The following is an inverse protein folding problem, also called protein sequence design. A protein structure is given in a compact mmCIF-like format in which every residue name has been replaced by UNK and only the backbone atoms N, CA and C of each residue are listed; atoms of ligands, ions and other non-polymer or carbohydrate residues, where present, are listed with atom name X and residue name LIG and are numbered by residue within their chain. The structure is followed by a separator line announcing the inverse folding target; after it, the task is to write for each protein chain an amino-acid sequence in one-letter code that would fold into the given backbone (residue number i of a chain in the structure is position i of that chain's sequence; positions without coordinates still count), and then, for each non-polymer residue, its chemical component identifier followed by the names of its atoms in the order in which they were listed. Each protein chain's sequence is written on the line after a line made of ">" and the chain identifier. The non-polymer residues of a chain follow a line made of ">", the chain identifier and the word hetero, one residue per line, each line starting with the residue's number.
data_IF_888674478839
#
_entry.id   IF_888674478839
#
_cell.length_a   1.000
_cell.length_b   1.000
_cell.length_c   1.000
_cell.angle_alpha   90.00
_cell.angle_beta   90.00
_cell.angle_gamma   90.00
#
_symmetry.space_group_name_H-M   'P 1'
#
loop_
_entity.id
_entity.type
_entity.pdbx_description
1 polymer ?
#
# COMPACT_ATOMS: atom_id res chain seq x y z
N UNK A 1 92.00 20.35 -17.07
CA UNK A 1 91.25 21.23 -15.87
C UNK A 1 91.85 20.36 -14.67
N UNK A 2 92.74 21.63 -13.94
CA UNK A 2 92.70 22.75 -13.24
C UNK A 2 92.33 22.02 -11.87
N UNK A 3 93.36 22.46 -10.52
CA UNK A 3 93.31 22.70 -9.43
C UNK A 3 92.12 22.82 -8.89
N UNK A 4 91.88 22.64 -7.44
CA UNK A 4 92.45 23.05 -6.21
C UNK A 4 91.92 22.73 -5.03
N UNK A 5 92.74 22.32 -3.82
CA UNK A 5 92.67 22.34 -2.56
C UNK A 5 91.74 23.57 -2.01
N UNK A 6 91.42 23.08 -0.53
CA UNK A 6 91.82 23.43 0.81
C UNK A 6 90.72 23.67 1.42
N UNK A 7 90.80 23.63 2.63
CA UNK A 7 89.71 24.15 4.05
C UNK A 7 88.51 24.24 4.44
N UNK A 8 88.60 23.45 5.57
CA UNK A 8 89.28 23.83 7.00
C UNK A 8 87.59 24.79 7.26
N UNK A 9 87.37 24.48 8.59
CA UNK A 9 87.20 25.91 9.43
C UNK A 9 85.73 26.10 9.66
N UNK A 10 85.68 26.29 11.01
CA UNK A 10 84.78 26.51 11.84
C UNK A 10 83.75 26.15 12.47
N UNK A 11 83.24 25.37 13.49
CA UNK A 11 82.93 26.74 14.49
C UNK A 11 81.31 27.38 14.01
N UNK A 12 80.32 27.29 15.23
CA UNK A 12 80.07 26.85 16.64
C UNK A 12 78.76 27.51 16.37
N UNK A 13 77.95 26.24 17.75
CA UNK A 13 77.14 26.88 18.65
C UNK A 13 75.83 27.47 18.46
N UNK A 14 74.54 27.24 18.25
CA UNK A 14 73.91 28.35 19.06
C UNK A 14 72.47 26.85 19.74
N UNK A 15 72.65 27.02 20.91
CA UNK A 15 71.94 26.30 21.58
C UNK A 15 71.10 27.41 21.78
N UNK A 16 69.31 26.98 22.34
CA UNK A 16 68.05 27.62 22.28
C UNK A 16 67.33 26.53 22.57
N UNK A 17 66.99 26.18 23.88
CA UNK A 17 66.16 25.75 24.53
C UNK A 17 64.75 26.05 24.26
N UNK A 18 63.83 25.32 24.48
CA UNK A 18 62.33 26.01 25.08
C UNK A 18 61.38 25.91 23.47
N UNK A 19 60.29 24.45 23.61
CA UNK A 19 59.46 24.41 24.13
C UNK A 19 58.51 23.30 23.66
N UNK A 20 58.91 22.66 24.52
CA UNK A 20 57.91 21.58 24.86
C UNK A 20 56.67 21.91 24.25
N UNK A 21 55.60 22.31 23.59
CA UNK A 21 54.24 22.23 23.55
C UNK A 21 53.33 21.21 22.57
N UNK A 22 53.31 20.72 23.43
CA UNK A 22 51.87 19.94 23.35
C UNK A 22 50.88 19.98 22.49
N UNK A 23 50.88 19.25 21.07
CA UNK A 23 49.92 19.59 20.25
C UNK A 23 49.01 18.58 20.67
N UNK A 24 48.25 19.16 21.58
CA UNK A 24 46.76 18.87 22.67
C UNK A 24 46.16 18.64 21.21
N UNK A 25 45.67 17.03 21.53
CA UNK A 25 44.64 16.57 20.31
C UNK A 25 43.30 17.27 19.99
N UNK A 26 43.13 17.63 19.49
CA UNK A 26 41.76 18.81 18.76
C UNK A 26 41.29 17.41 18.74
N UNK A 27 40.13 17.12 19.27
CA UNK A 27 38.70 16.19 19.80
C UNK A 27 37.59 17.60 18.23
N UNK A 28 37.70 16.93 17.42
CA UNK A 28 36.46 17.62 16.77
C UNK A 28 35.46 16.82 16.89
N UNK A 29 34.55 17.33 17.75
CA UNK A 29 33.04 17.17 17.61
C UNK A 29 31.90 15.75 18.23
N UNK A 30 31.54 16.49 19.58
CA UNK A 30 30.59 15.05 20.03
C UNK A 30 29.45 15.59 19.61
N UNK A 31 29.25 17.09 18.41
CA UNK A 31 28.13 17.26 17.44
C UNK A 31 27.94 16.30 16.39
N UNK A 32 29.27 15.71 15.82
CA UNK A 32 28.73 14.91 14.64
C UNK A 32 28.44 13.77 15.09
N UNK A 33 29.08 13.18 16.46
CA UNK A 33 28.40 11.71 16.87
C UNK A 33 27.11 12.06 17.24
N UNK A 34 26.89 13.10 17.61
CA UNK A 34 24.90 12.93 18.23
C UNK A 34 24.29 13.45 16.96
N UNK A 35 24.85 14.62 15.90
CA UNK A 35 23.48 14.27 14.74
C UNK A 35 24.20 12.71 13.89
N UNK A 36 24.82 12.65 13.74
CA UNK A 36 24.77 10.42 13.34
C UNK A 36 24.24 10.08 14.12
N UNK A 37 24.32 10.12 15.42
CA UNK A 37 23.47 9.17 16.58
C UNK A 37 22.00 9.29 16.53
N UNK A 38 21.44 10.72 16.32
CA UNK A 38 20.00 10.85 16.35
C UNK A 38 19.63 11.10 14.56
N UNK A 39 20.27 11.16 13.69
CA UNK A 39 19.83 10.14 12.51
C UNK A 39 19.56 8.90 12.24
N UNK A 40 20.68 8.11 12.74
CA UNK A 40 20.55 6.73 12.77
C UNK A 40 19.24 5.99 14.01
N UNK A 41 18.94 6.98 14.97
CA UNK A 41 17.71 6.43 15.56
C UNK A 41 16.62 6.89 15.08
N UNK A 42 16.13 7.60 14.48
CA UNK A 42 15.23 7.92 13.72
C UNK A 42 14.70 7.44 12.95
N UNK A 43 15.87 6.91 12.17
CA UNK A 43 15.44 5.50 10.65
C UNK A 43 14.64 5.11 10.81
N UNK A 44 15.05 3.64 12.17
CA UNK A 44 13.43 3.06 12.10
C UNK A 44 12.47 2.72 12.82
N UNK A 45 12.22 4.11 13.50
CA UNK A 45 11.06 4.27 14.35
C UNK A 45 10.01 5.14 12.93
N UNK A 46 11.12 5.72 12.13
CA UNK A 46 10.29 6.34 10.56
C UNK A 46 9.39 5.18 9.84
N UNK A 47 10.55 3.88 9.57
CA UNK A 47 10.16 3.11 8.63
C UNK A 47 9.11 2.07 9.35
N UNK A 48 9.14 2.37 10.75
CA UNK A 48 7.89 0.94 11.56
C UNK A 48 6.60 1.79 11.19
N UNK A 49 6.47 2.96 11.34
CA UNK A 49 5.42 3.69 11.21
C UNK A 49 4.34 3.52 9.67
N UNK A 50 5.42 3.17 8.74
CA UNK A 50 4.76 3.47 7.24
C UNK A 50 4.41 2.21 7.18
N UNK A 51 4.82 0.94 7.90
CA UNK A 51 4.13 -0.28 8.08
C UNK A 51 3.19 -0.58 8.67
N UNK A 52 2.39 -0.27 9.60
CA UNK A 52 1.11 -0.36 9.75
C UNK A 52 0.39 0.08 9.55
N UNK A 53 0.49 1.59 8.70
CA UNK A 53 -0.51 1.46 7.56
C UNK A 53 -0.49 1.05 6.71
N UNK A 54 0.41 0.52 5.54
CA UNK A 54 0.54 -0.57 4.77
C UNK A 54 -0.55 -1.64 5.20
N UNK A 55 -0.28 -2.19 6.30
CA UNK A 55 -0.45 -3.61 6.74
C UNK A 55 -2.29 -3.46 7.10
N UNK A 56 -2.48 -2.11 7.84
CA UNK A 56 -4.04 -1.70 7.76
C UNK A 56 -4.63 -2.06 6.50
N UNK A 57 -4.32 -1.06 5.65
CA UNK A 57 -4.76 -1.36 4.16
C UNK A 57 -4.96 -2.34 3.61
N UNK A 58 -3.82 -3.51 3.41
CA UNK A 58 -3.61 -4.66 3.19
C UNK A 58 -5.15 -5.79 3.97
N UNK A 59 -5.58 -5.65 5.23
CA UNK A 59 -6.29 -6.11 5.72
C UNK A 59 -7.53 -5.66 5.02
N UNK A 60 -8.17 -4.72 4.90
CA UNK A 60 -9.23 -3.82 4.90
C UNK A 60 -9.57 -4.84 3.23
N UNK A 61 -8.35 -4.31 2.43
CA UNK A 61 -8.47 -5.39 1.08
C UNK A 61 -8.67 -6.79 1.19
N UNK A 62 -8.17 -7.19 2.85
CA UNK A 62 -8.75 -9.03 2.78
C UNK A 62 -9.91 -8.90 3.34
N UNK A 63 -10.36 -8.22 4.01
CA UNK A 63 -11.80 -7.99 4.52
C UNK A 63 -12.56 -7.87 3.23
N UNK A 64 -12.42 -7.55 2.56
CA UNK A 64 -13.37 -6.60 0.97
C UNK A 64 -13.74 -7.98 0.38
N UNK A 65 -12.37 -8.71 0.20
CA UNK A 65 -12.24 -9.99 -0.68
C UNK A 65 -13.21 -10.71 -0.24
N UNK A 66 -13.16 -11.06 1.47
CA UNK A 66 -14.10 -12.23 2.08
C UNK A 66 -15.35 -11.95 1.64
N UNK A 67 -16.01 -10.33 1.81
CA UNK A 67 -17.22 -10.02 1.71
C UNK A 67 -17.82 -9.73 0.00
N UNK A 68 -16.72 -10.18 -0.84
CA UNK A 68 -17.01 -10.12 -2.33
C UNK A 68 -17.19 -11.88 -2.34
N UNK A 69 -16.24 -12.09 -1.86
CA UNK A 69 -17.20 -13.80 -2.40
C UNK A 69 -18.20 -14.30 -1.37
N UNK A 70 -18.51 -14.00 -0.24
CA UNK A 70 -19.65 -13.68 0.38
C UNK A 70 -21.07 -13.32 -0.44
N UNK A 71 -20.37 -12.18 -1.38
CA UNK A 71 -21.73 -11.54 -2.20
C UNK A 71 -21.73 -12.41 -3.12
N UNK A 72 -20.86 -13.33 -3.70
CA UNK A 72 -21.10 -13.71 -4.81
C UNK A 72 -21.85 -14.98 -4.68
N UNK A 73 -21.53 -15.37 -3.34
CA UNK A 73 -22.14 -16.87 -3.14
C UNK A 73 -23.84 -16.41 -2.59
N UNK A 74 -24.47 -15.52 -2.10
CA UNK A 74 -25.56 -15.13 -2.00
C UNK A 74 -26.07 -14.98 -3.47
N UNK A 75 -25.80 -14.03 -4.40
CA UNK A 75 -25.97 -13.91 -5.97
C UNK A 75 -25.79 -15.43 -6.22
N UNK A 76 -25.49 -16.38 -6.23
CA UNK A 76 -25.32 -17.68 -6.63
C UNK A 76 -26.64 -18.03 -6.31
N UNK A 77 -26.79 -18.08 -4.83
CA UNK A 77 -27.89 -18.68 -4.22
C UNK A 77 -29.41 -17.60 -4.99
N UNK A 78 -29.21 -16.19 -5.19
CA UNK A 78 -30.38 -15.48 -5.41
C UNK A 78 -30.67 -15.87 -7.13
N UNK A 79 -30.11 -16.13 -7.76
CA UNK A 79 -29.72 -16.41 -9.21
C UNK A 79 -31.12 -17.16 -9.97
N UNK A 80 -31.94 -18.51 -8.75
CA UNK A 80 -32.73 -19.19 -9.21
C UNK A 80 -34.07 -18.66 -8.95
N UNK A 81 -34.52 -17.40 -8.26
CA UNK A 81 -35.43 -16.80 -7.93
C UNK A 81 -35.62 -15.92 -9.23
N UNK A 82 -36.74 -15.25 -10.02
CA UNK A 82 -37.22 -14.93 -11.19
C UNK A 82 -37.15 -13.44 -10.79
N UNK A 83 -37.41 -13.00 -9.61
CA UNK A 83 -37.44 -11.34 -9.20
C UNK A 83 -36.25 -10.84 -8.82
N UNK A 84 -35.06 -11.73 -8.44
CA UNK A 84 -33.63 -11.59 -7.72
C UNK A 84 -32.66 -11.58 -9.09
N UNK A 85 -32.88 -12.68 -10.61
CA UNK A 85 -32.07 -13.53 -11.11
C UNK A 85 -31.19 -12.09 -11.67
N UNK A 86 -31.89 -10.93 -12.28
CA UNK A 86 -31.48 -10.08 -13.03
C UNK A 86 -30.09 -9.52 -11.91
N UNK A 87 -30.57 -9.12 -10.98
CA UNK A 87 -29.50 -8.10 -10.04
C UNK A 87 -28.61 -9.67 -9.38
N UNK A 88 -28.97 -10.51 -9.51
CA UNK A 88 -28.04 -11.63 -9.04
C UNK A 88 -26.98 -12.12 -10.43
N UNK A 89 -27.66 -12.10 -11.57
CA UNK A 89 -26.60 -12.35 -12.61
C UNK A 89 -25.60 -11.02 -12.61
N UNK A 90 -25.52 -9.58 -12.71
CA UNK A 90 -24.78 -8.34 -12.83
C UNK A 90 -24.38 -8.91 -11.33
N UNK A 91 -24.45 -9.18 -10.15
CA UNK A 91 -23.45 -9.19 -8.97
C UNK A 91 -22.48 -10.24 -9.64
N UNK A 92 -22.99 -11.33 -10.21
CA UNK A 92 -22.45 -12.42 -10.07
C UNK A 92 -20.98 -12.07 -11.78
N UNK A 93 -21.12 -11.23 -11.99
CA UNK A 93 -20.48 -10.76 -13.42
C UNK A 93 -18.97 -9.66 -12.77
N UNK A 94 -19.53 -8.64 -11.36
CA UNK A 94 -18.63 -7.99 -10.81
C UNK A 94 -17.57 -8.70 -9.74
N UNK A 95 -18.49 -9.71 -9.51
CA UNK A 95 -17.76 -10.83 -8.67
C UNK A 95 -17.17 -12.14 -8.99
N UNK A 96 -17.15 -12.43 -10.20
CA UNK A 96 -16.91 -13.58 -11.14
C UNK A 96 -15.22 -13.55 -10.73
N UNK A 97 -14.98 -15.12 -10.19
CA UNK A 97 -13.60 -15.03 -10.07
C UNK A 97 -13.04 -16.30 -10.77
N UNK A 98 -11.85 -15.92 -11.47
CA UNK A 98 -11.15 -17.06 -12.39
C UNK A 98 -10.64 -17.30 -12.21
N UNK A 99 -11.77 -19.08 -12.46
CA UNK A 99 -11.37 -20.24 -12.36
C UNK A 99 -10.13 -21.35 -12.68
N UNK A 100 -8.88 -20.49 -13.04
CA UNK A 100 -7.75 -20.63 -13.52
C UNK A 100 -6.51 -20.91 -12.93
N UNK A 101 -5.79 -21.97 -12.69
CA UNK A 101 -5.03 -21.82 -11.98
C UNK A 101 -3.41 -20.94 -11.26
N UNK A 102 -2.31 -21.31 -10.93
CA UNK A 102 -1.00 -20.62 -10.65
C UNK A 102 -0.83 -18.97 -11.44
N UNK A 103 -0.43 -18.30 -10.73
CA UNK A 103 -0.45 -16.94 -10.85
C UNK A 103 0.36 -16.30 -12.38
N UNK A 104 -0.25 -16.26 -13.54
CA UNK A 104 0.54 -16.18 -14.80
C UNK A 104 -0.69 -14.39 -15.08
N UNK A 105 0.02 -13.69 -15.29
CA UNK A 105 -0.14 -12.65 -16.07
C UNK A 105 -1.70 -12.06 -15.92
N UNK A 106 -2.58 -11.36 -15.75
CA UNK A 106 -3.86 -10.60 -15.63
C UNK A 106 -4.34 -11.09 -16.75
N UNK A 107 -5.17 -11.99 -16.93
CA UNK A 107 -6.08 -12.86 -17.43
C UNK A 107 -7.33 -11.58 -17.33
N UNK A 108 -7.97 -11.09 -18.11
CA UNK A 108 -9.73 -10.30 -17.90
C UNK A 108 -10.08 -10.81 -17.83
N UNK A 109 -10.81 -12.19 -17.14
CA UNK A 109 -11.52 -13.39 -17.10
C UNK A 109 -12.33 -13.02 -15.51
N UNK A 110 -11.77 -12.53 -14.19
CA UNK A 110 -12.47 -12.21 -13.43
C UNK A 110 -13.09 -10.55 -13.19
N UNK A 111 -14.10 -10.53 -12.28
CA UNK A 111 -15.40 -9.60 -12.27
C UNK A 111 -14.35 -8.12 -11.64
N UNK A 112 -14.89 -7.47 -12.22
CA UNK A 112 -14.19 -5.64 -12.13
C UNK A 112 -13.97 -5.71 -10.57
N UNK A 113 -14.43 -5.82 -9.88
CA UNK A 113 -14.42 -6.12 -8.23
C UNK A 113 -13.39 -6.82 -7.93
N UNK A 114 -13.81 -8.04 -8.70
CA UNK A 114 -12.29 -8.91 -8.45
C UNK A 114 -10.55 -8.41 -8.50
N UNK A 115 -10.76 -7.85 -9.67
CA UNK A 115 -9.37 -7.45 -10.69
C UNK A 115 -9.04 -6.43 -9.55
N UNK A 116 -9.98 -4.49 -9.04
CA UNK A 116 -9.69 -3.95 -8.65
C UNK A 116 -8.67 -4.19 -7.47
N UNK A 117 -9.56 -5.42 -6.63
CA UNK A 117 -8.75 -5.47 -5.23
C UNK A 117 -7.33 -5.81 -5.62
N UNK A 118 -7.03 -7.15 -6.60
CA UNK A 118 -5.95 -8.10 -7.00
C UNK A 118 -4.64 -6.69 -6.88
N UNK A 119 -5.30 -5.77 -7.52
CA UNK A 119 -4.43 -4.65 -8.33
C UNK A 119 -4.18 -3.91 -7.37
N UNK A 120 -5.38 -3.26 -6.21
CA UNK A 120 -4.88 -2.91 -5.14
C UNK A 120 -4.08 -3.51 -3.88
N UNK A 121 -4.04 -4.86 -3.64
CA UNK A 121 -3.48 -5.86 -2.99
C UNK A 121 -1.74 -5.53 -3.41
N UNK A 122 -1.99 -5.75 -4.68
CA UNK A 122 -0.24 -5.43 -5.40
C UNK A 122 0.10 -4.43 -5.59
N UNK A 123 -0.30 -3.15 -5.38
CA UNK A 123 -0.25 -1.97 -4.96
C UNK A 123 0.46 -1.68 -3.73
N UNK A 124 -0.43 -1.96 -2.88
CA UNK A 124 -0.08 -1.88 -1.10
C UNK A 124 1.29 -2.38 -0.76
N UNK A 125 1.21 -3.76 -1.44
CA UNK A 125 2.19 -5.13 -1.32
C UNK A 125 3.46 -4.31 -1.83
N UNK A 126 3.46 -3.67 -3.24
CA UNK A 126 4.91 -3.27 -3.55
C UNK A 126 5.37 -1.88 -2.97
N UNK A 127 4.17 -0.77 -2.18
CA UNK A 127 4.52 -0.12 -1.67
C UNK A 127 5.40 -0.05 -0.29
N UNK A 128 5.04 -1.55 0.43
CA UNK A 128 5.14 -2.38 1.76
C UNK A 128 6.94 -2.68 1.37
N UNK A 129 6.96 -3.46 0.22
CA UNK A 129 7.99 -4.05 0.16
C UNK A 129 9.34 -3.04 -0.23
N UNK A 130 8.89 -2.15 -1.01
CA UNK A 130 10.03 -1.15 -1.55
C UNK A 130 10.00 0.21 -1.07
N UNK A 131 9.30 0.30 0.08
CA UNK A 131 9.04 1.28 0.90
C UNK A 131 9.29 2.88 0.23
N UNK A 132 8.59 2.86 -0.63
CA UNK A 132 8.25 3.76 -1.62
C UNK A 132 6.31 3.75 -1.52
N UNK A 133 6.30 5.08 -1.87
CA UNK A 133 4.91 6.07 -2.06
C UNK A 133 4.37 5.56 -3.10
N UNK A 134 3.58 4.42 -3.84
CA UNK A 134 3.19 4.35 -4.69
C UNK A 134 2.76 5.12 -5.67
N UNK A 135 3.08 5.22 -7.19
CA UNK A 135 3.00 5.91 -8.25
C UNK A 135 1.08 6.31 -8.39
N UNK A 136 1.07 7.88 -8.33
CA UNK A 136 -0.24 8.35 -8.24
C UNK A 136 -1.11 8.01 -9.61
N UNK A 137 -0.46 7.69 -10.35
CA UNK A 137 -1.41 7.30 -11.71
C UNK A 137 -1.75 6.15 -11.73
N UNK A 138 -0.65 5.23 -11.28
CA UNK A 138 -1.66 3.27 -10.83
C UNK A 138 -2.71 3.87 -9.40
N UNK A 139 -2.52 4.55 -8.57
CA UNK A 139 -3.58 4.47 -7.34
C UNK A 139 -4.97 5.07 -7.85
N UNK A 140 -4.30 6.06 -9.02
CA UNK A 140 -6.07 6.81 -9.26
C UNK A 140 -6.52 5.60 -10.44
N UNK A 141 -5.96 4.77 -11.09
CA UNK A 141 -6.63 3.79 -11.67
C UNK A 141 -7.13 2.68 -11.28
N UNK A 142 -6.64 2.18 -9.97
CA UNK A 142 -7.46 1.01 -9.11
C UNK A 142 -8.23 1.60 -8.14
N UNK A 143 -8.14 3.49 -8.34
CA UNK A 143 -9.42 3.89 -7.08
C UNK A 143 -10.80 4.34 -8.61
N UNK A 144 -10.22 4.18 -9.38
CA UNK A 144 -11.67 4.80 -10.65
C UNK A 144 -12.03 3.35 -10.56
N UNK A 145 -10.97 2.14 -11.04
CA UNK A 145 -12.02 0.41 -10.43
C UNK A 145 -12.78 0.27 -9.66
N UNK A 146 -12.42 0.59 -8.25
CA UNK A 146 -13.21 0.41 -7.05
C UNK A 146 -14.44 1.28 -7.24
N UNK A 147 -14.43 2.40 -7.83
CA UNK A 147 -15.38 3.64 -7.57
C UNK A 147 -16.35 3.22 -9.16
N UNK A 148 -15.96 2.47 -10.22
CA UNK A 148 -16.75 2.18 -11.09
C UNK A 148 -17.64 0.90 -10.48
N UNK A 149 -17.29 0.27 -9.90
CA UNK A 149 -17.66 -1.12 -8.94
C UNK A 149 -18.54 -0.97 -7.71
N UNK A 150 -18.32 -0.10 -6.79
CA UNK A 150 -19.07 0.78 -6.21
C UNK A 150 -20.38 1.39 -6.82
N UNK A 151 -19.83 2.01 -7.93
CA UNK A 151 -21.55 2.54 -8.84
C UNK A 151 -22.51 1.30 -9.00
N UNK A 152 -21.44 0.20 -10.14
CA UNK A 152 -22.43 -1.01 -10.05
C UNK A 152 -23.39 -1.63 -9.35
N UNK A 153 -22.69 -1.82 -8.04
CA UNK A 153 -23.02 -2.72 -6.80
C UNK A 153 -24.48 -1.34 -6.26
N UNK A 154 -24.19 -0.06 -6.43
CA UNK A 154 -25.30 0.73 -6.03
C UNK A 154 -26.43 0.76 -6.48
N UNK A 155 -26.40 0.87 -7.68
CA UNK A 155 -27.17 0.57 -9.21
C UNK A 155 -27.69 -1.25 -8.58
N UNK A 156 -26.83 -1.83 -8.44
CA UNK A 156 -28.00 -3.42 -8.32
C UNK A 156 -28.86 -3.07 -6.69
N UNK A 157 -28.33 -2.90 -5.63
CA UNK A 157 -28.80 -2.53 -4.86
C UNK A 157 -30.30 -1.48 -4.74
N UNK A 158 -30.14 -0.80 -6.18
CA UNK A 158 -31.46 0.24 -6.02
C UNK A 158 -32.55 -0.65 -7.19
N UNK A 159 -31.92 -1.40 -7.49
CA UNK A 159 -32.86 -2.50 -8.57
C UNK A 159 -33.26 -3.43 -7.46
N UNK A 160 -32.95 -3.65 -6.88
CA UNK A 160 -33.10 -5.07 -6.19
C UNK A 160 -35.14 -4.84 -5.76
N UNK A 161 -35.67 -5.37 -6.44
CA UNK A 161 -37.10 -5.54 -5.45
C UNK A 161 -37.51 -6.60 -4.34
N UNK A 162 -38.38 -5.91 -3.30
CA UNK A 162 -38.30 -7.11 -2.25
C UNK A 162 -39.60 -7.71 -2.88
N UNK A 163 -39.49 -9.63 -2.45
CA UNK A 163 -40.00 -10.48 -2.84
C UNK A 163 -41.48 -10.38 -2.13
N UNK A 164 -41.50 -9.78 -1.19
CA UNK A 164 -42.23 -10.14 0.30
C UNK A 164 -43.81 -10.40 -0.07
N UNK A 165 -44.07 -10.18 -1.05
CA UNK A 165 -45.68 -10.75 -1.96
C UNK A 165 -45.93 -11.97 -2.59
N UNK A 166 -44.59 -12.19 -3.20
CA UNK A 166 -44.44 -13.47 -3.95
C UNK A 166 -44.73 -14.91 -3.43
N UNK A 167 -44.48 -14.81 -1.73
CA UNK A 167 -44.87 -16.47 -1.50
C UNK A 167 -43.93 -17.03 -1.51
N UNK A 168 -42.86 -16.85 -2.26
CA UNK A 168 -42.03 -18.45 -2.96
C UNK A 168 -41.13 -19.06 -1.71
N UNK A 169 -41.16 -20.05 -1.46
CA UNK A 169 -39.76 -20.34 -0.06
C UNK A 169 -38.78 -19.77 -0.72
N UNK A 170 -37.70 -19.29 0.53
CA UNK A 170 -36.59 -19.17 0.43
C UNK A 170 -35.93 -18.17 -0.35
N UNK A 171 -37.24 -17.74 -0.79
CA UNK A 171 -36.93 -15.86 -1.91
C UNK A 171 -36.43 -14.95 -1.11
N UNK A 172 -37.72 -14.94 -0.45
CA UNK A 172 -37.60 -13.67 0.85
C UNK A 172 -35.57 -13.41 2.06
N UNK A 173 -35.18 -14.86 2.12
CA UNK A 173 -34.09 -15.00 2.83
C UNK A 173 -32.81 -14.86 1.69
N UNK A 174 -33.23 -15.37 0.27
CA UNK A 174 -32.35 -14.97 -0.76
C UNK A 174 -31.60 -13.28 -0.77
N UNK A 175 -33.44 -12.83 -0.91
CA UNK A 175 -33.23 -11.25 -1.01
C UNK A 175 -32.44 -10.56 0.30
N UNK A 176 -32.73 -10.87 1.37
CA UNK A 176 -32.46 -10.01 2.66
C UNK A 176 -30.73 -10.52 2.34
N UNK A 177 -29.91 -11.70 2.59
CA UNK A 177 -28.47 -12.25 2.44
C UNK A 177 -28.10 -11.21 1.22
N UNK A 178 -28.52 -11.22 0.14
CA UNK A 178 -28.31 -10.51 -1.19
C UNK A 178 -28.35 -9.06 -0.46
N UNK A 179 -29.21 -8.60 -0.30
CA UNK A 179 -29.05 -7.39 0.24
C UNK A 179 -28.10 -6.84 0.87
N UNK A 180 -28.11 -8.15 2.08
CA UNK A 180 -27.46 -7.77 3.39
C UNK A 180 -25.64 -6.97 3.04
N UNK A 181 -25.21 -8.54 2.10
CA UNK A 181 -24.06 -8.54 1.48
C UNK A 181 -23.52 -7.22 -0.05
N UNK A 182 -24.71 -7.15 -0.40
CA UNK A 182 -24.27 -6.06 -1.28
C UNK A 182 -23.96 -4.71 -0.10
N UNK A 183 -25.15 -4.06 0.60
CA UNK A 183 -24.66 -3.44 1.38
C UNK A 183 -23.19 -3.27 2.41
N UNK A 184 -22.95 -4.23 2.61
CA UNK A 184 -21.46 -4.74 3.39
C UNK A 184 -20.38 -4.33 2.55
N UNK A 185 -20.33 -4.81 1.13
CA UNK A 185 -19.22 -4.69 0.09
C UNK A 185 -19.40 -3.44 -0.17
N UNK A 186 -20.67 -2.69 -0.44
CA UNK A 186 -20.74 -1.44 -0.91
C UNK A 186 -19.93 -0.17 0.31
N UNK A 187 -20.22 -0.70 1.29
CA UNK A 187 -19.81 -0.05 2.95
C UNK A 187 -17.68 0.01 2.91
N UNK A 188 -17.71 -0.92 2.66
CA UNK A 188 -16.24 -1.84 2.88
C UNK A 188 -15.22 -1.18 1.70
N UNK A 189 -16.09 -1.25 0.23
CA UNK A 189 -14.86 -0.72 -1.11
C UNK A 189 -15.10 0.83 -0.92
N UNK A 190 -16.11 1.98 0.30
CA UNK A 190 -15.95 3.23 0.58
C UNK A 190 -14.71 3.50 1.41
N UNK A 191 -14.86 2.71 2.28
CA UNK A 191 -13.30 2.71 3.48
C UNK A 191 -12.16 2.18 3.02
N UNK A 192 -12.21 1.24 2.26
CA UNK A 192 -11.07 1.03 1.34
C UNK A 192 -10.25 1.79 0.76
N UNK A 193 -11.41 2.54 -0.46
CA UNK A 193 -10.82 3.81 -1.42
C UNK A 193 -10.47 4.99 -0.23
N UNK A 194 -11.02 5.21 0.65
CA UNK A 194 -10.78 6.25 1.25
C UNK A 194 -9.51 6.24 2.34
N UNK A 195 -9.11 5.06 2.49
CA UNK A 195 -7.44 4.50 3.22
C UNK A 195 -6.34 4.28 2.35
N UNK A 196 -6.52 4.01 1.09
CA UNK A 196 -5.80 4.22 -0.24
C UNK A 196 -6.01 5.23 -0.62
N UNK A 197 -6.25 6.31 -0.82
CA UNK A 197 -6.45 7.86 -0.93
C UNK A 197 -5.84 8.66 0.25
N UNK A 198 -5.74 8.18 1.35
CA UNK A 198 -4.67 8.26 2.51
C UNK A 198 -3.33 8.17 2.15
N UNK A 199 -3.16 6.78 1.45
CA UNK A 199 -1.89 6.64 1.73
C UNK A 199 -1.08 7.56 0.19
N UNK A 200 -1.85 7.84 -0.76
CA UNK A 200 -1.52 8.81 -1.90
C UNK A 200 -0.90 10.08 -0.75
N UNK A 201 -1.78 11.27 -0.23
CA UNK A 201 -1.95 12.40 0.55
C UNK A 201 -0.51 12.52 1.33
N UNK A 202 -0.48 11.67 2.02
CA UNK A 202 0.75 11.49 3.03
C UNK A 202 2.58 11.12 2.26
N UNK A 203 2.45 10.23 1.43
CA UNK A 203 3.47 9.97 0.01
C UNK A 203 3.49 11.52 -0.69
N UNK A 204 2.80 12.09 -0.89
CA UNK A 204 2.56 13.45 -1.46
C UNK A 204 3.68 14.84 -0.73
N UNK A 205 3.20 14.46 0.73
CA UNK A 205 3.81 15.40 1.72
C UNK A 205 5.25 15.25 1.99
N UNK A 206 5.88 14.51 1.70
CA UNK A 206 7.35 13.95 2.40
C UNK A 206 8.54 14.16 1.00
N UNK A 207 7.75 14.64 -0.21
CA UNK A 207 8.70 15.38 -0.93
C UNK A 207 8.99 16.89 -0.81
#
# INVERSE_FOLDING_TARGET
>A
MARKDRNEGASSIFNLEGSATMLKASKPLPLLVGILSSALLLLPVKALAGLIEYALILALIAILAISALKLHDSALAAVQFEDLRAVAEDVLVLTEMSDSGPPVLVTETSGLLVNALAEARELVTTAQDEQQPPDPATVAAVLEDLATAEAALQQDLAALSNPASAHVAGELEAYLNLKHDLQEVIAEVKVTEFQITKLVDQGSKKL
#
